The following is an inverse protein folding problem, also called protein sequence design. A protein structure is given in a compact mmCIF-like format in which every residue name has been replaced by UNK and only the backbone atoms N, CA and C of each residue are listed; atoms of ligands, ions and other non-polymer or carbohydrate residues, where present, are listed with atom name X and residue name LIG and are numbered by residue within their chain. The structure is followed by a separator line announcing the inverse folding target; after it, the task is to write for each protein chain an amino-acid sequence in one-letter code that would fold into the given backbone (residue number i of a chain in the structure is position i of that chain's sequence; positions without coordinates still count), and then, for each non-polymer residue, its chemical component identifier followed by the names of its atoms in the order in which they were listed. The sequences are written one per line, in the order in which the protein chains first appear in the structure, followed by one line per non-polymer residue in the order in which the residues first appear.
data_IF_233817541752
#
_entry.id   IF_233817541752
#
_cell.length_a   1.000
_cell.length_b   1.000
_cell.length_c   1.000
_cell.angle_alpha   90.00
_cell.angle_beta   90.00
_cell.angle_gamma   90.00
#
_symmetry.space_group_name_H-M   'P 1'
#
loop_
_entity.id
_entity.type
_entity.pdbx_description
1 polymer ?
#
# COMPACT_ATOMS: atom_id res chain seq x y z
N UNK A 1 7.03 -26.57 13.92
CA UNK A 1 5.88 -25.70 13.08
C UNK A 1 5.85 -24.66 13.51
N UNK A 2 5.83 -23.46 12.67
CA UNK A 2 5.54 -22.54 13.00
C UNK A 2 4.53 -21.36 14.03
N UNK A 3 3.73 -22.31 13.98
CA UNK A 3 2.31 -22.22 14.64
C UNK A 3 2.24 -22.16 16.39
N UNK A 4 3.24 -22.74 16.73
CA UNK A 4 3.90 -22.82 18.32
C UNK A 4 5.09 -22.04 18.38
N UNK A 5 5.79 -21.49 17.59
CA UNK A 5 6.89 -20.36 17.97
C UNK A 5 6.84 -19.15 19.05
N UNK A 6 7.12 -19.31 20.20
CA UNK A 6 7.31 -18.28 21.23
C UNK A 6 7.36 -17.49 20.68
N UNK A 7 6.79 -16.06 21.31
CA UNK A 7 7.41 -14.51 21.46
C UNK A 7 6.75 -13.69 22.62
N UNK A 8 7.06 -13.12 22.96
CA UNK A 8 6.80 -11.94 23.63
C UNK A 8 6.04 -10.27 22.99
N UNK A 9 4.47 -10.75 23.15
CA UNK A 9 3.49 -9.65 22.78
C UNK A 9 4.17 -8.17 23.55
N UNK A 10 3.20 -7.36 22.91
CA UNK A 10 3.52 -5.51 23.53
C UNK A 10 3.84 -5.49 25.17
N UNK A 11 3.16 -6.43 25.53
CA UNK A 11 3.04 -6.43 26.95
C UNK A 11 4.28 -7.49 27.96
N UNK A 12 4.99 -8.01 27.13
CA UNK A 12 5.94 -8.30 27.70
C UNK A 12 5.77 -10.12 27.82
N UNK A 13 4.24 -10.59 27.67
CA UNK A 13 3.28 -12.11 27.83
C UNK A 13 4.22 -12.85 26.47
N UNK A 14 4.82 -14.05 27.26
CA UNK A 14 4.67 -15.15 26.00
C UNK A 14 3.44 -15.56 25.51
N UNK A 15 3.55 -15.47 24.10
CA UNK A 15 2.18 -16.08 23.04
C UNK A 15 2.67 -17.01 22.34
N UNK A 16 1.99 -17.69 21.72
CA UNK A 16 2.65 -18.51 20.37
C UNK A 16 2.23 -17.57 19.08
N UNK A 17 2.82 -17.45 17.78
CA UNK A 17 2.40 -17.45 16.85
C UNK A 17 0.71 -17.98 16.15
N UNK A 18 0.10 -19.49 16.55
CA UNK A 18 -0.42 -19.75 16.33
C UNK A 18 -1.67 -18.61 17.24
N UNK A 19 -1.32 -18.30 18.47
CA UNK A 19 -2.82 -17.24 19.30
C UNK A 19 -2.46 -16.16 18.75
N UNK A 20 -1.84 -15.49 18.18
CA UNK A 20 -1.52 -14.38 17.06
C UNK A 20 -2.32 -14.20 16.20
N UNK A 21 -2.22 -15.37 15.56
CA UNK A 21 -3.07 -15.54 14.37
C UNK A 21 -4.35 -15.07 14.55
N UNK A 22 -5.26 -16.14 15.72
CA UNK A 22 -6.27 -16.11 16.05
C UNK A 22 -6.87 -14.40 16.24
N UNK A 23 -5.86 -13.93 17.45
CA UNK A 23 -6.36 -12.91 18.39
C UNK A 23 -6.69 -11.26 17.06
N UNK A 24 -5.51 -11.78 16.04
CA UNK A 24 -5.38 -10.58 15.32
C UNK A 24 -6.45 -10.91 13.93
N UNK A 25 -7.46 -11.90 13.88
CA UNK A 25 -8.65 -12.21 13.32
C UNK A 25 -8.01 -12.53 11.74
N UNK A 26 -6.41 -12.91 11.51
CA UNK A 26 -6.23 -13.23 10.05
C UNK A 26 -6.71 -14.36 9.25
N UNK A 27 -7.14 -13.94 8.57
CA UNK A 27 -7.66 -14.59 7.50
C UNK A 27 -6.54 -15.56 6.64
N UNK A 28 -5.22 -14.74 6.19
CA UNK A 28 -4.64 -15.12 5.42
C UNK A 28 -3.33 -15.27 5.73
N UNK A 29 -2.69 -15.87 5.96
CA UNK A 29 -0.94 -15.61 6.19
C UNK A 29 0.15 -16.51 5.49
N UNK A 30 1.36 -15.83 5.22
CA UNK A 30 2.04 -16.89 4.25
C UNK A 30 3.52 -16.22 4.90
N UNK A 31 4.43 -17.12 4.78
CA UNK A 31 5.81 -16.92 5.12
C UNK A 31 6.56 -17.56 3.83
N UNK A 32 7.39 -16.31 3.18
CA UNK A 32 8.71 -16.63 2.15
C UNK A 32 10.11 -16.82 2.75
N UNK A 33 10.56 -18.40 2.96
CA UNK A 33 12.22 -17.62 3.20
C UNK A 33 13.09 -18.00 2.11
N UNK A 34 14.08 -16.94 1.61
CA UNK A 34 15.23 -17.79 0.59
C UNK A 34 14.44 -18.14 -0.53
N UNK A 35 12.51 -17.39 -1.06
CA UNK A 35 12.53 -17.68 -2.21
C UNK A 35 11.48 -19.00 -2.32
N UNK A 36 11.39 -19.71 -1.16
CA UNK A 36 10.10 -21.04 -0.57
C UNK A 36 9.21 -20.27 0.21
N UNK A 37 8.15 -20.64 -0.02
CA UNK A 37 6.77 -20.94 1.12
C UNK A 37 7.14 -21.92 2.52
N UNK A 38 7.73 -21.24 3.42
CA UNK A 38 7.99 -22.05 4.32
C UNK A 38 6.71 -22.12 5.64
N UNK A 39 6.00 -21.78 5.42
CA UNK A 39 4.97 -21.70 6.04
C UNK A 39 3.39 -21.19 5.27
N UNK A 40 2.50 -21.52 5.68
CA UNK A 40 1.25 -20.97 4.89
C UNK A 40 -0.06 -21.37 6.03
N UNK A 41 -0.97 -20.38 5.89
CA UNK A 41 -2.01 -20.63 6.94
C UNK A 41 -3.30 -19.79 6.21
N UNK A 42 -4.78 -20.41 6.30
CA UNK A 42 -5.71 -19.90 6.28
C UNK A 42 -6.99 -20.46 7.27
N UNK A 43 -8.28 -19.28 7.27
CA UNK A 43 -9.13 -19.20 8.18
C UNK A 43 -10.20 -18.53 7.68
N UNK A 44 -11.29 -18.33 8.79
CA UNK A 44 -12.41 -17.63 8.47
C UNK A 44 -13.07 -17.84 7.35
N UNK A 45 -13.10 -18.95 6.37
CA UNK A 45 -13.04 -19.58 5.30
C UNK A 45 -12.96 -19.27 3.82
N UNK A 46 -11.51 -18.28 4.20
CA UNK A 46 -10.47 -18.15 3.22
C UNK A 46 -9.86 -19.43 2.53
N UNK A 47 -10.00 -19.16 1.19
CA UNK A 47 -9.72 -20.37 0.59
C UNK A 47 -7.85 -19.95 0.07
N UNK A 48 -7.14 -20.81 -0.64
CA UNK A 48 -6.42 -20.51 -1.41
C UNK A 48 -6.30 -19.90 -2.87
N UNK A 49 -7.26 -20.04 -3.29
CA UNK A 49 -8.04 -19.48 -4.67
C UNK A 49 -8.98 -18.19 -4.49
N UNK A 50 -9.04 -17.65 -3.17
CA UNK A 50 -9.82 -16.49 -2.93
C UNK A 50 -9.29 -15.42 -2.63
N UNK A 51 -9.67 -14.12 -3.57
CA UNK A 51 -8.74 -12.78 -3.87
C UNK A 51 -9.14 -12.47 -2.51
N UNK A 52 -8.42 -11.59 -1.53
CA UNK A 52 -8.84 -10.80 -0.25
C UNK A 52 -8.41 -9.26 -1.24
N UNK A 53 -9.01 -8.37 -0.18
CA UNK A 53 -8.66 -7.01 -0.42
C UNK A 53 -7.55 -6.34 0.10
N UNK A 54 -7.13 -5.92 -0.47
CA UNK A 54 -5.55 -5.52 0.35
C UNK A 54 -5.54 -3.76 0.62
N UNK A 55 -6.58 -3.53 0.74
CA UNK A 55 -6.98 -1.74 0.89
C UNK A 55 -5.11 -1.05 0.67
N UNK A 56 -4.78 -0.49 2.07
CA UNK A 56 -3.57 0.89 1.54
C UNK A 56 -2.74 0.08 1.33
N UNK A 57 -2.84 -1.31 1.11
CA UNK A 57 -1.14 -2.24 0.54
C UNK A 57 -1.84 -2.03 -0.98
N UNK A 58 -3.07 -1.50 -1.35
CA UNK A 58 -2.83 -0.99 -2.77
C UNK A 58 -1.64 0.06 -3.57
N UNK A 59 -1.59 0.59 -2.15
CA UNK A 59 -0.97 1.79 -2.89
C UNK A 59 0.59 1.68 -2.95
N UNK A 60 1.31 0.66 -2.41
CA UNK A 60 3.10 -0.07 -3.05
C UNK A 60 2.73 -1.08 -4.25
N UNK A 61 1.54 -1.20 -4.56
CA UNK A 61 1.47 -2.19 -5.89
C UNK A 61 1.68 -0.85 -6.89
N UNK A 62 0.85 0.18 -6.83
CA UNK A 62 0.91 1.45 -7.59
C UNK A 62 1.81 2.33 -7.66
N UNK A 63 2.99 2.26 -6.63
CA UNK A 63 3.94 2.46 -6.66
C UNK A 63 4.58 2.00 -7.51
N UNK A 64 4.89 0.62 -7.75
CA UNK A 64 5.87 -0.53 -8.63
C UNK A 64 5.55 0.01 -10.12
N UNK A 65 4.00 0.07 -9.81
CA UNK A 65 3.66 0.50 -11.24
C UNK A 65 4.12 1.19 -11.87
N UNK A 66 4.25 2.48 -10.98
CA UNK A 66 4.86 3.94 -11.38
C UNK A 66 6.04 3.87 -11.84
N UNK A 67 7.11 3.15 -10.85
CA UNK A 67 8.30 3.14 -11.63
C UNK A 67 8.65 2.28 -12.80
N UNK A 68 7.90 1.50 -12.98
CA UNK A 68 8.46 0.78 -14.50
C UNK A 68 7.97 1.97 -15.60
N UNK A 69 6.76 2.55 -15.36
CA UNK A 69 6.42 3.59 -16.37
C UNK A 69 7.49 4.69 -16.37
N UNK A 70 8.21 4.90 -14.91
CA UNK A 70 9.10 5.97 -15.25
C UNK A 70 10.63 5.62 -15.84
N UNK A 71 10.40 4.68 -15.82
CA UNK A 71 11.85 3.90 -16.31
C UNK A 71 11.90 3.67 -17.88
N UNK A 72 10.32 3.78 -18.21
CA UNK A 72 10.27 3.44 -19.98
C UNK A 72 10.49 4.89 -20.30
N UNK A 73 10.04 5.76 -19.57
CA UNK A 73 9.94 7.38 -19.53
C UNK A 73 8.64 7.86 -20.44
N UNK A 74 7.63 6.78 -19.58
CA UNK A 74 6.08 7.45 -20.02
C UNK A 74 5.89 8.72 -19.35
N UNK A 75 6.53 8.65 -17.69
CA UNK A 75 5.92 9.22 -16.43
C UNK A 75 7.46 10.32 -15.81
N UNK A 76 7.84 11.76 -15.60
CA UNK A 76 8.51 11.60 -14.96
C UNK A 76 7.95 12.56 -13.25
N UNK A 77 8.40 11.65 -12.53
CA UNK A 77 8.45 11.99 -10.48
C UNK A 77 8.33 13.39 -10.48
N UNK A 78 9.32 13.94 -11.16
CA UNK A 78 9.35 15.59 -10.93
C UNK A 78 8.26 16.63 -11.83
N UNK A 79 7.71 16.20 -12.48
CA UNK A 79 6.39 17.23 -13.45
C UNK A 79 5.49 17.50 -12.70
N UNK A 80 4.78 18.57 -13.22
CA UNK A 80 3.55 18.72 -12.48
C UNK A 80 2.51 17.61 -12.74
N UNK A 81 1.83 17.83 -11.90
CA UNK A 81 0.44 16.74 -12.13
C UNK A 81 -0.33 17.36 -12.96
N UNK A 82 -0.23 18.61 -13.36
CA UNK A 82 -1.09 19.60 -13.74
C UNK A 82 -1.07 19.01 -15.82
N UNK A 83 0.73 18.67 -15.80
CA UNK A 83 0.46 18.14 -17.24
C UNK A 83 0.02 17.00 -17.79
N UNK A 84 -0.12 15.90 -16.82
CA UNK A 84 -0.78 14.93 -16.88
C UNK A 84 -2.25 14.86 -17.04
N UNK A 85 -3.01 15.83 -15.95
CA UNK A 85 -4.09 16.24 -15.30
C UNK A 85 -4.64 17.22 -15.45
N UNK A 86 -4.86 18.02 -16.52
CA UNK A 86 -5.18 19.43 -16.51
C UNK A 86 -6.30 19.57 -15.79
N UNK A 87 -7.19 18.95 -15.59
CA UNK A 87 -8.67 18.75 -14.87
C UNK A 87 -8.53 19.07 -12.96
N UNK A 88 -6.84 19.12 -12.56
CA UNK A 88 -6.51 19.48 -11.12
C UNK A 88 -6.14 20.95 -11.10
N UNK A 89 -6.10 21.70 -11.90
CA UNK A 89 -5.81 22.95 -12.39
C UNK A 89 -6.85 24.04 -11.41
N UNK A 90 -6.62 24.62 -10.89
CA UNK A 90 -7.19 25.87 -9.33
C UNK A 90 -7.33 24.75 -8.12
N UNK A 91 -7.08 23.04 -8.10
CA UNK A 91 -7.30 22.39 -6.90
C UNK A 91 -5.84 22.64 -6.23
N UNK A 92 -6.13 21.57 -4.87
CA UNK A 92 -4.69 21.50 -4.31
C UNK A 92 -3.56 20.71 -5.04
N UNK A 93 -3.93 20.50 -6.08
CA UNK A 93 -2.85 19.47 -6.97
C UNK A 93 -1.93 19.96 -8.12
N UNK A 94 -2.44 21.26 -8.51
CA UNK A 94 -2.37 22.47 -9.27
C UNK A 94 -0.62 22.09 -10.10
N UNK A 95 0.25 22.71 -8.31
CA UNK A 95 1.56 22.93 -8.45
C UNK A 95 2.38 22.03 -7.50
N UNK A 96 1.37 20.53 -7.21
CA UNK A 96 2.14 19.48 -7.11
C UNK A 96 2.61 18.64 -8.39
N UNK A 97 4.03 18.12 -7.72
CA UNK A 97 4.74 17.13 -8.52
C UNK A 97 4.24 15.57 -8.19
N UNK A 98 4.12 14.69 -9.00
CA UNK A 98 3.84 13.40 -8.78
C UNK A 98 4.96 12.35 -8.00
N UNK A 99 5.54 13.26 -7.93
CA UNK A 99 6.72 12.94 -6.43
C UNK A 99 6.12 13.54 -5.24
N UNK A 100 5.17 14.14 -5.21
CA UNK A 100 4.83 14.46 -3.63
C UNK A 100 3.46 13.47 -3.89
N UNK A 101 3.17 13.22 -4.72
CA UNK A 101 1.69 12.13 -4.88
C UNK A 101 2.61 10.73 -4.51
N UNK A 102 3.44 10.29 -4.77
CA UNK A 102 4.22 9.11 -4.21
C UNK A 102 4.84 9.05 -2.70
N UNK A 103 5.10 10.37 -1.87
CA UNK A 103 5.87 10.36 -1.17
C UNK A 103 4.60 10.72 -0.02
N UNK A 104 3.33 10.66 -0.16
CA UNK A 104 2.66 11.53 0.62
C UNK A 104 2.69 12.72 1.09
N UNK A 105 3.35 13.83 0.15
CA UNK A 105 3.82 15.26 0.50
C UNK A 105 3.23 16.21 -0.03
N UNK A 106 1.79 16.16 -0.52
CA UNK A 106 1.12 17.23 -1.21
C UNK A 106 0.62 17.75 0.36
N UNK A 107 0.56 19.30 0.16
CA UNK A 107 -0.17 20.05 0.68
C UNK A 107 -1.29 20.44 0.94
N UNK A 108 -2.59 19.78 1.43
CA UNK A 108 -3.84 19.25 1.13
C UNK A 108 -4.26 19.41 2.32
N UNK A 109 -5.61 20.09 2.47
CA UNK A 109 -6.44 20.20 3.24
C UNK A 109 -7.63 18.71 3.23
N UNK A 110 -7.35 17.95 4.38
CA UNK A 110 -8.06 16.35 4.38
C UNK A 110 -7.28 15.62 5.36
N UNK A 111 -8.56 15.52 6.11
CA UNK A 111 -8.01 14.48 7.30
C UNK A 111 -9.06 13.17 6.95
N UNK A 112 -8.38 12.21 7.08
CA UNK A 112 -8.17 10.83 6.62
C UNK A 112 -8.92 9.77 8.26
N UNK A 113 -10.19 10.50 8.52
CA UNK A 113 -10.66 9.99 9.75
C UNK A 113 -11.87 8.68 9.22
N UNK A 114 -11.41 7.70 9.70
CA UNK A 114 -12.19 6.16 9.07
C UNK A 114 -13.64 6.34 10.33
N UNK A 115 -13.42 7.16 11.31
CA UNK A 115 -15.23 6.88 12.18
C UNK A 115 -15.54 8.12 11.80
N UNK A 116 -15.67 9.28 11.27
CA UNK A 116 -15.99 10.50 10.84
C UNK A 116 -16.67 10.48 9.35
N UNK A 117 -18.02 10.50 9.47
CA UNK A 117 -19.06 9.99 8.79
C UNK A 117 -19.71 11.23 7.85
N UNK A 118 -19.16 12.56 8.15
CA UNK A 118 -19.36 13.72 7.68
C UNK A 118 -18.50 14.90 7.30
N UNK A 119 -17.50 14.14 7.38
CA UNK A 119 -16.08 15.01 6.64
C UNK A 119 -15.31 14.91 5.50
N UNK A 120 -13.83 15.27 4.67
CA UNK A 120 -13.91 15.23 3.56
C UNK A 120 -13.37 13.99 2.95
N UNK A 121 -13.44 12.61 4.01
CA UNK A 121 -13.10 11.55 4.12
C UNK A 121 -14.61 10.64 3.99
N UNK A 122 -15.69 10.77 4.28
CA UNK A 122 -17.23 10.45 4.03
C UNK A 122 -17.32 11.11 2.63
N UNK A 123 -16.96 12.38 2.28
CA UNK A 123 -17.45 12.39 0.89
C UNK A 123 -16.24 11.79 -0.16
N UNK A 124 -15.36 11.57 -0.04
CA UNK A 124 -14.35 10.74 -0.58
C UNK A 124 -14.86 9.16 -0.94
N UNK A 125 -14.79 8.63 0.77
CA UNK A 125 -16.23 7.46 0.39
C UNK A 125 -17.34 7.56 -0.51
N UNK A 126 -18.24 8.29 -0.52
CA UNK A 126 -18.94 8.37 -1.57
C UNK A 126 -18.73 8.58 -2.94
N UNK A 127 -17.75 9.28 -3.12
CA UNK A 127 -17.39 9.58 -4.70
C UNK A 127 -16.98 7.91 -4.96
N UNK A 128 -16.01 7.31 -4.29
CA UNK A 128 -15.73 6.08 -4.75
C UNK A 128 -16.58 5.15 -4.40
N UNK A 129 -17.38 5.08 -4.39
CA UNK A 129 -18.59 4.04 -3.98
C UNK A 129 -18.96 3.16 -3.03
N UNK A 130 -18.02 3.53 -1.96
CA UNK A 130 -17.74 2.81 -1.18
C UNK A 130 -18.89 2.57 0.25
N UNK A 131 -19.57 4.17 0.03
CA UNK A 131 -20.73 3.95 0.83
C UNK A 131 -21.85 4.84 -0.21
N UNK A 132 -23.28 5.05 0.30
CA UNK A 132 -24.02 5.60 -0.93
C UNK A 132 -23.76 7.18 -0.64
N UNK A 133 -24.02 7.59 -2.09
CA UNK A 133 -24.29 9.35 -2.56
C UNK A 133 -25.24 9.80 -1.28
N UNK A 134 -24.97 10.57 -0.31
CA UNK A 134 -26.04 10.82 0.65
C UNK A 134 -26.72 12.35 0.30
N UNK A 135 -25.60 13.02 0.09
CA UNK A 135 -25.46 14.65 -0.56
C UNK A 135 -26.11 15.02 -1.53
N UNK A 136 -26.89 15.54 -1.96
CA UNK A 136 -27.21 16.38 -3.30
C UNK A 136 -26.08 17.28 -3.76
N UNK A 137 -25.71 16.78 -4.85
CA UNK A 137 -24.77 17.98 -5.81
C UNK A 137 -23.39 17.28 -5.11
N UNK A 138 -22.94 16.41 -4.24
CA UNK A 138 -21.52 16.11 -3.88
C UNK A 138 -20.94 15.16 -4.99
N UNK A 139 -20.21 15.37 -5.15
CA UNK A 139 -19.61 14.63 -6.29
C UNK A 139 -19.43 12.91 -6.34
N UNK A 140 -19.64 12.34 -7.37
CA UNK A 140 -20.33 11.17 -7.24
C UNK A 140 -19.62 9.88 -7.63
N UNK A 141 -18.36 10.28 -8.41
CA UNK A 141 -17.30 9.65 -8.28
C UNK A 141 -15.63 10.22 -8.82
N UNK A 142 -14.11 9.58 -8.14
CA UNK A 142 -12.89 10.09 -8.26
C UNK A 142 -12.47 11.19 -9.13
N UNK A 143 -13.18 11.20 -10.49
CA UNK A 143 -12.20 12.41 -11.17
C UNK A 143 -13.14 13.74 -10.73
N UNK A 144 -14.46 13.29 -10.31
CA UNK A 144 -15.09 14.78 -9.82
C UNK A 144 -14.89 15.36 -8.91
N UNK A 145 -14.39 14.11 -7.72
CA UNK A 145 -13.70 14.80 -6.43
C UNK A 145 -12.32 14.96 -6.02
N UNK A 146 -11.34 13.94 -6.85
CA UNK A 146 -9.93 14.81 -6.90
C UNK A 146 -9.58 16.15 -6.84
N UNK A 147 -10.38 17.03 -7.85
CA UNK A 147 -10.01 18.60 -8.28
C UNK A 147 -10.88 19.30 -7.06
N UNK A 148 -11.77 19.03 -6.72
CA UNK A 148 -12.41 19.78 -5.41
C UNK A 148 -11.60 19.96 -3.85
N UNK A 149 -10.62 19.48 -3.76
CA UNK A 149 -9.58 19.32 -2.72
C UNK A 149 -9.05 20.48 -2.79
N UNK A 150 -8.95 20.89 -1.26
CA UNK A 150 -8.00 22.60 -1.25
C UNK A 150 -6.36 22.14 -0.63
N UNK A 151 -5.62 23.30 -1.13
CA UNK A 151 -4.32 23.71 -0.63
C UNK A 151 -4.30 23.99 0.36
N UNK A 152 -3.64 23.12 1.24
CA UNK A 152 -3.75 23.74 2.65
C UNK A 152 -1.72 23.64 3.25
N UNK A 153 -1.03 24.62 3.11
CA UNK A 153 0.67 24.55 3.37
C UNK A 153 1.48 24.27 2.25
N UNK A 154 2.39 23.98 1.92
CA UNK A 154 3.61 23.75 0.83
C UNK A 154 3.85 22.33 1.06
N UNK A 155 4.02 21.73 -0.69
CA UNK A 155 4.34 20.57 -0.93
C UNK A 155 5.53 20.35 -0.63
N UNK A 156 5.76 18.86 0.10
CA UNK A 156 6.95 18.07 0.06
C UNK A 156 7.72 18.67 1.36
N UNK A 157 6.77 19.54 2.37
CA UNK A 157 7.48 19.91 3.61
C UNK A 157 7.26 18.74 4.67
N UNK A 158 5.77 18.37 4.64
CA UNK A 158 5.33 17.10 5.57
C UNK A 158 4.61 16.02 5.14
N UNK A 159 5.18 14.69 5.58
CA UNK A 159 4.38 13.87 5.42
C UNK A 159 2.88 14.03 5.39
N UNK A 160 1.95 13.87 4.89
CA UNK A 160 0.58 13.65 5.06
C UNK A 160 0.36 12.46 4.23
N UNK A 161 -0.90 11.47 5.34
CA UNK A 161 -1.38 10.50 4.90
C UNK A 161 -2.55 10.85 3.83
N UNK A 162 -2.87 10.55 2.45
CA UNK A 162 -4.13 10.94 2.14
C UNK A 162 -4.42 10.07 0.69
N UNK A 163 -5.30 9.03 0.50
CA UNK A 163 -6.25 8.43 -0.22
C UNK A 163 -6.23 8.45 -1.34
N UNK A 164 -6.57 9.93 -1.86
CA UNK A 164 -7.16 10.42 -3.09
C UNK A 164 -6.03 10.30 -3.67
N UNK A 165 -4.53 10.56 -3.08
CA UNK A 165 -3.34 11.29 -3.75
C UNK A 165 -2.96 9.90 -4.29
N UNK A 166 -3.37 8.80 -4.18
CA UNK A 166 -2.84 7.68 -4.95
C UNK A 166 -4.13 7.17 -5.59
N UNK A 167 -5.09 7.16 -5.51
CA UNK A 167 -6.31 7.21 -6.54
C UNK A 167 -5.89 8.56 -7.63
N UNK A 168 -5.44 9.75 -7.19
CA UNK A 168 -5.11 10.08 -8.54
C UNK A 168 -3.82 10.35 -9.29
N UNK A 169 -2.65 9.21 -8.85
CA UNK A 169 -1.62 9.00 -9.09
C UNK A 169 -1.91 7.39 -10.39
N UNK A 170 -3.53 7.02 -10.21
CA UNK A 170 -3.67 5.93 -11.00
C UNK A 170 -4.30 6.49 -12.09
N UNK A 171 -5.05 7.82 -12.08
CA UNK A 171 -5.55 8.40 -13.13
C UNK A 171 -4.64 9.12 -14.03
N UNK A 172 -3.45 10.07 -13.33
CA UNK A 172 -2.01 9.70 -13.96
C UNK A 172 -1.19 8.64 -14.94
N UNK A 173 -1.28 7.89 -14.01
CA UNK A 173 -0.79 6.32 -15.02
C UNK A 173 -1.37 6.17 -16.25
N UNK A 174 -3.16 6.43 -15.80
CA UNK A 174 -3.59 5.82 -17.05
C UNK A 174 -3.76 6.75 -18.56
N UNK A 175 -3.49 8.29 -17.94
CA UNK A 175 -2.91 8.99 -19.22
C UNK A 175 -1.36 9.18 -19.37
N UNK A 176 -0.80 8.83 -18.82
CA UNK A 176 0.92 8.42 -19.18
C UNK A 176 0.58 7.18 -19.93
N UNK A 177 0.19 6.18 -19.46
CA UNK A 177 0.37 4.99 -20.17
C UNK A 177 -0.66 4.94 -21.72
N UNK A 178 -1.84 5.94 -22.02
CA UNK A 178 -2.99 5.95 -22.62
C UNK A 178 -3.60 4.32 -22.47
N UNK A 179 -3.60 3.56 -21.34
CA UNK A 179 -4.03 2.41 -20.30
C UNK A 179 -5.34 2.34 -19.97
N UNK A 180 -6.00 1.97 -19.49
CA UNK A 180 -6.73 1.25 -18.32
C UNK A 180 -6.18 0.75 -17.24
N UNK A 181 -5.95 1.00 -16.17
CA UNK A 181 -5.00 0.67 -14.88
C UNK A 181 -5.05 -0.92 -14.65
N UNK A 182 -6.36 -1.36 -14.89
CA UNK A 182 -6.25 -2.88 -14.78
C UNK A 182 -5.73 -3.45 -15.58
N UNK A 183 -5.44 -3.34 -16.88
CA UNK A 183 -4.70 -3.79 -18.35
C UNK A 183 -3.18 -3.63 -17.76
N UNK A 184 -2.88 -2.02 -17.47
CA UNK A 184 -1.59 -1.45 -17.54
C UNK A 184 -0.87 -2.46 -16.47
N UNK A 185 -1.86 -2.91 -15.00
CA UNK A 185 -0.73 -3.43 -14.18
C UNK A 185 -1.07 -4.91 -14.66
N UNK A 186 -2.06 -5.70 -15.39
CA UNK A 186 -1.61 -7.06 -15.58
C UNK A 186 -0.44 -7.14 -16.80
N UNK A 187 -0.42 -6.02 -17.30
CA UNK A 187 0.72 -6.30 -18.53
C UNK A 187 2.22 -5.78 -18.27
N UNK A 188 1.89 -4.93 -17.26
CA UNK A 188 3.38 -4.80 -16.45
C UNK A 188 4.25 -5.50 -15.40
N UNK A 189 2.87 -6.19 -14.41
CA UNK A 189 3.57 -6.55 -12.94
C UNK A 189 2.52 -7.99 -13.44
N UNK A 190 1.26 -8.35 -13.08
CA UNK A 190 0.92 -9.15 -12.65
C UNK A 190 0.60 -10.96 -13.83
N UNK A 191 0.89 -10.56 -15.01
CA UNK A 191 1.40 -11.85 -15.83
C UNK A 191 2.77 -11.81 -15.79
N UNK A 192 3.50 -10.85 -15.84
CA UNK A 192 5.37 -10.84 -15.78
C UNK A 192 5.44 -11.72 -14.35
N UNK A 193 5.39 -11.21 -13.31
CA UNK A 193 5.75 -12.43 -11.77
C UNK A 193 4.85 -13.55 -11.63
N UNK A 194 4.11 -14.22 -12.93
CA UNK A 194 3.59 -15.28 -12.98
C UNK A 194 2.78 -16.01 -11.79
N UNK A 195 1.81 -14.75 -11.92
CA UNK A 195 0.47 -15.25 -10.67
C UNK A 195 -0.20 -16.26 -11.06
N UNK A 196 -0.90 -16.61 -10.25
CA UNK A 196 -1.44 -17.96 -9.73
C UNK A 196 -3.10 -17.68 -10.93
N UNK A 197 -3.65 -16.57 -9.88
CA UNK A 197 -4.79 -15.95 -10.30
C UNK A 197 -5.19 -14.88 -10.60
N UNK A 198 -6.16 -14.44 -11.34
CA UNK A 198 -6.43 -13.16 -11.83
C UNK A 198 -6.65 -12.47 -10.32
N UNK A 199 -5.75 -11.32 -10.69
CA UNK A 199 -6.08 -10.17 -9.84
C UNK A 199 -7.64 -9.34 -9.70
N UNK A 200 -8.10 -8.39 -8.97
CA UNK A 200 -9.31 -7.53 -9.33
C UNK A 200 -9.23 -6.03 -8.65
N UNK A 201 -9.84 -5.41 -9.11
CA UNK A 201 -9.81 -3.87 -8.91
C UNK A 201 -10.77 -3.52 -8.74
N UNK A 202 -11.68 -3.11 -6.87
CA UNK A 202 -12.76 -2.08 -7.53
C UNK A 202 -12.83 -0.38 -7.95
N UNK A 203 -13.93 -0.22 -8.41
CA UNK A 203 -13.92 1.18 -9.48
C UNK A 203 -15.13 2.01 -8.58
N UNK A 204 -15.08 2.96 -8.67
CA UNK A 204 -16.02 3.68 -8.43
C UNK A 204 -17.49 3.69 -9.80
N UNK A 205 -18.48 4.26 -9.52
CA UNK A 205 -19.47 3.88 -10.60
C UNK A 205 -19.33 4.52 -11.68
N UNK A 206 -18.12 5.43 -12.07
CA UNK A 206 -17.98 5.65 -13.67
C UNK A 206 -16.57 4.69 -14.06
N UNK A 207 -16.49 3.39 -13.40
CA UNK A 207 -15.07 2.99 -13.79
C UNK A 207 -13.94 3.26 -13.43
N UNK A 208 -13.56 4.38 -12.90
CA UNK A 208 -11.90 4.77 -12.51
C UNK A 208 -11.52 3.69 -11.29
N UNK A 209 -10.10 3.31 -11.48
CA UNK A 209 -9.83 2.20 -10.59
C UNK A 209 -9.27 3.02 -9.12
N UNK A 210 -10.25 2.20 -7.94
CA UNK A 210 -9.45 2.69 -6.79
C UNK A 210 -8.09 2.22 -6.41
N UNK A 211 -6.96 2.27 -6.97
CA UNK A 211 -5.79 2.46 -6.62
C UNK A 211 -5.03 2.29 -5.67
N UNK A 212 -5.82 3.39 -4.80
CA UNK A 212 -5.62 3.91 -3.45
C UNK A 212 -6.06 2.33 -2.55
N UNK A 213 -6.69 1.49 -2.88
CA UNK A 213 -7.22 0.85 -1.72
C UNK A 213 -8.21 -0.45 -1.92
N UNK A 214 -8.13 -0.57 -3.58
CA UNK A 214 -9.24 -1.36 -3.91
C UNK A 214 -8.51 -3.11 -4.46
N UNK A 215 -6.93 -3.17 -4.67
CA UNK A 215 -6.83 -4.53 -5.23
C UNK A 215 -7.18 -5.54 -4.36
N UNK A 216 -7.44 -6.71 -5.28
CA UNK A 216 -7.51 -7.50 -4.12
C UNK A 216 -6.96 -8.96 -4.98
N UNK A 217 -6.09 -9.63 -4.58
CA UNK A 217 -5.59 -10.43 -4.72
C UNK A 217 -5.32 -12.13 -3.97
N UNK A 218 -5.10 -12.93 -4.47
CA UNK A 218 -4.72 -14.53 -3.37
C UNK A 218 -3.65 -14.61 -2.71
N UNK A 219 -3.60 -15.18 -1.55
CA UNK A 219 -2.96 -14.53 -0.66
C UNK A 219 -1.00 -15.26 -1.89
N UNK A 220 -1.25 -16.18 -2.36
CA UNK A 220 -0.09 -17.08 -2.71
C UNK A 220 0.83 -15.64 -3.72
N UNK A 221 -0.12 -15.07 -4.16
CA UNK A 221 0.14 -13.62 -5.47
C UNK A 221 0.32 -12.57 -4.79
N UNK A 222 0.27 -12.67 -3.49
CA UNK A 222 0.45 -11.69 -2.68
C UNK A 222 1.92 -11.73 -2.25
N UNK A 223 2.13 -12.98 -1.70
CA UNK A 223 3.57 -13.83 -1.33
C UNK A 223 4.40 -13.40 -2.47
N UNK A 224 4.37 -13.50 -3.68
CA UNK A 224 4.74 -13.63 -4.77
C UNK A 224 5.26 -12.18 -5.55
N UNK A 225 4.49 -10.93 -5.33
CA UNK A 225 4.63 -9.63 -4.92
C UNK A 225 5.64 -9.31 -4.19
N UNK A 226 5.97 -9.36 -3.21
CA UNK A 226 6.28 -9.55 -2.05
C UNK A 226 8.00 -10.09 -2.21
N UNK A 227 7.87 -10.69 -2.97
CA UNK A 227 9.37 -11.86 -3.22
C UNK A 227 9.77 -11.31 -4.68
N UNK A 228 8.84 -10.49 -5.24
CA UNK A 228 9.43 -10.12 -6.81
C UNK A 228 10.10 -8.67 -5.88
N UNK A 229 9.24 -7.81 -4.96
CA UNK A 229 10.25 -6.56 -4.34
C UNK A 229 11.47 -6.93 -3.71
N UNK A 230 11.27 -7.54 -3.07
CA UNK A 230 12.70 -8.54 -1.94
C UNK A 230 13.82 -8.51 -3.11
N UNK A 231 13.46 -9.57 -4.45
CA UNK A 231 14.39 -9.79 -5.29
C UNK A 231 14.68 -8.65 -6.07
N UNK A 232 14.50 -7.21 -5.84
CA UNK A 232 15.24 -6.13 -6.49
C UNK A 232 13.99 -6.28 -7.78
N UNK A 233 12.96 -6.66 -7.79
CA UNK A 233 12.46 -6.22 -9.15
C UNK A 233 12.61 -7.66 -10.14
N UNK A 234 13.09 -8.70 -10.01
CA UNK A 234 13.08 -9.89 -10.30
C UNK A 234 11.69 -10.66 -9.77
N UNK A 235 11.25 -11.43 -11.02
CA UNK A 235 9.90 -12.03 -10.85
C UNK A 235 9.58 -13.33 -11.94
N UNK A 236 9.83 -14.63 -11.78
CA UNK A 236 9.65 -15.93 -12.80
C UNK A 236 10.50 -15.64 -13.53
N UNK A 237 11.96 -15.04 -13.55
CA UNK A 237 13.14 -15.83 -14.08
C UNK A 237 13.51 -14.13 -15.08
N UNK A 238 12.81 -13.31 -15.43
CA UNK A 238 13.10 -12.06 -15.77
C UNK A 238 13.09 -10.80 -14.81
N UNK A 239 13.36 -9.52 -15.47
CA UNK A 239 13.43 -8.11 -14.80
C UNK A 239 12.01 -7.49 -15.04
N UNK A 240 11.12 -7.45 -14.04
CA UNK A 240 9.72 -6.97 -13.97
C UNK A 240 10.10 -5.41 -13.79
N UNK A 241 10.58 -5.77 -12.22
CA UNK A 241 10.58 -3.61 -12.02
C UNK A 241 12.22 -3.33 -12.12
N UNK A 242 11.83 -2.44 -12.45
CA UNK A 242 13.94 -1.38 -12.16
C UNK A 242 14.40 -1.48 -10.95
N UNK A 243 15.35 -2.16 -10.83
CA UNK A 243 16.16 -2.17 -9.64
C UNK A 243 16.40 -0.90 -8.95
N UNK A 244 16.95 0.06 -9.84
CA UNK A 244 17.00 1.89 -9.06
C UNK A 244 16.14 1.85 -8.71
N UNK A 245 14.59 1.81 -8.60
CA UNK A 245 13.01 1.87 -8.24
C UNK A 245 13.03 1.36 -7.00
N UNK A 246 13.43 0.00 -7.04
CA UNK A 246 13.66 -0.42 -5.50
C UNK A 246 14.48 -0.07 -4.78
N UNK A 247 15.27 0.19 -5.17
CA UNK A 247 16.68 0.71 -4.39
C UNK A 247 16.13 2.08 -3.73
N UNK A 248 15.87 2.88 -4.53
CA UNK A 248 15.35 5.10 -4.30
C UNK A 248 14.46 4.08 -2.93
N UNK A 249 13.50 3.11 -3.42
CA UNK A 249 12.17 2.93 -2.24
C UNK A 249 13.15 2.72 -0.57
N UNK A 250 14.34 1.50 -1.39
CA UNK A 250 14.79 1.07 0.64
C UNK A 250 15.68 2.34 0.65
N UNK A 251 16.73 2.93 0.13
CA UNK A 251 17.56 3.73 0.20
C UNK A 251 17.18 5.17 1.06
N UNK A 252 16.32 6.01 0.26
CA UNK A 252 15.68 6.87 0.25
C UNK A 252 14.62 7.28 1.26
N UNK A 253 13.78 8.82 1.07
CA UNK A 253 13.02 9.42 2.09
C UNK A 253 13.25 9.96 2.73
N UNK A 254 13.01 11.25 2.87
CA UNK A 254 13.18 12.65 3.53
C UNK A 254 12.56 12.66 4.88
N UNK A 255 13.59 12.08 6.24
CA UNK A 255 13.71 11.69 7.47
C UNK A 255 13.13 13.34 8.10
N UNK A 256 13.56 13.85 7.47
CA UNK A 256 12.81 15.28 7.97
C UNK A 256 11.09 16.04 7.26
N UNK A 257 11.03 15.33 6.55
CA UNK A 257 9.49 15.09 5.61
C UNK A 257 8.63 14.13 6.20
N UNK A 258 9.35 13.29 7.21
CA UNK A 258 8.49 12.23 7.96
C UNK A 258 8.20 12.78 9.38
N UNK A 259 9.30 12.99 9.68
CA UNK A 259 9.46 13.49 11.64
C UNK A 259 7.94 14.84 11.13
N UNK A 260 8.26 15.80 10.61
CA UNK A 260 7.12 16.43 10.38
C UNK A 260 6.02 16.35 9.73
N UNK A 261 5.69 14.89 9.68
CA UNK A 261 4.42 14.62 9.43
C UNK A 261 3.22 13.91 10.26
N UNK A 262 2.22 13.80 10.23
CA UNK A 262 1.25 13.40 11.18
C UNK A 262 1.00 12.36 11.79
N UNK A 263 2.19 11.40 11.54
CA UNK A 263 2.09 9.92 12.26
C UNK A 263 3.66 9.92 12.74
N UNK A 264 4.40 10.41 12.54
CA UNK A 264 5.77 10.63 13.08
C UNK A 264 5.93 9.72 14.23
N UNK A 265 5.15 10.57 15.38
CA UNK A 265 5.51 10.21 16.75
C UNK A 265 4.76 8.84 17.26
N UNK A 266 4.07 7.98 16.47
CA UNK A 266 3.24 6.51 16.31
C UNK A 266 4.65 5.45 15.69
N UNK A 267 5.59 6.65 14.68
CA UNK A 267 6.98 5.57 14.20
C UNK A 267 7.81 6.30 13.91
N UNK A 268 8.37 6.32 15.04
CA UNK A 268 9.53 7.67 15.15
C UNK A 268 10.68 6.37 14.49
N UNK A 269 11.55 7.48 13.47
CA UNK A 269 12.96 6.83 12.90
C UNK A 269 12.28 5.97 11.64
N UNK A 270 11.16 6.18 11.29
CA UNK A 270 10.95 5.68 10.08
C UNK A 270 10.81 6.46 8.64
N UNK A 271 11.03 6.19 7.65
CA UNK A 271 10.55 6.92 6.65
C UNK A 271 9.49 6.43 5.59
N UNK A 272 9.27 7.45 4.86
CA UNK A 272 8.22 7.52 3.35
C UNK A 272 8.89 7.16 2.14
N UNK A 273 8.35 6.37 1.20
CA UNK A 273 9.61 6.22 -0.29
C UNK A 273 8.06 5.30 -1.22
N UNK A 274 7.74 6.60 -2.05
CA UNK A 274 7.17 5.98 -3.40
C UNK A 274 5.77 4.94 -2.74
N UNK A 275 5.29 4.96 -1.53
CA UNK A 275 4.25 4.33 -1.19
C UNK A 275 4.30 3.18 0.10
N UNK A 276 5.63 3.48 0.08
CA UNK A 276 6.04 2.21 1.47
C UNK A 276 6.51 3.02 2.15
N UNK A 277 6.96 2.20 3.52
CA UNK A 277 7.14 2.62 4.88
C UNK A 277 8.67 1.98 4.98
N UNK A 278 9.55 2.54 5.42
CA UNK A 278 10.83 2.17 5.72
C UNK A 278 10.88 2.08 7.10
N UNK A 279 11.03 0.89 7.71
CA UNK A 279 11.50 0.72 8.89
C UNK A 279 13.10 0.93 9.76
N UNK A 280 13.62 1.41 10.68
CA UNK A 280 14.88 1.29 10.78
C UNK A 280 15.83 0.78 10.82
N UNK A 281 15.54 -0.77 10.44
CA UNK A 281 15.87 -2.20 10.67
C UNK A 281 16.40 -2.34 9.12
N UNK A 282 15.51 -1.82 7.84
CA UNK A 282 15.81 -1.63 6.67
C UNK A 282 14.60 -2.38 6.00
N UNK A 283 13.80 -2.90 7.02
CA UNK A 283 12.78 -3.46 6.07
C UNK A 283 11.54 -2.59 5.62
N UNK A 284 11.21 -3.23 4.58
CA UNK A 284 10.11 -2.07 4.39
C UNK A 284 8.75 -2.75 3.74
N UNK A 285 7.42 -2.11 4.27
CA UNK A 285 6.17 -2.79 4.51
C UNK A 285 5.46 -1.67 3.47
N UNK A 286 4.45 -2.50 3.12
CA UNK A 286 2.78 -2.17 2.87
C UNK A 286 1.78 -2.39 4.03
N UNK A 287 1.25 -1.25 4.60
CA UNK A 287 0.39 -1.41 5.50
C UNK A 287 -0.99 -0.67 4.90
N UNK A 288 -2.24 -1.57 5.36
CA UNK A 288 -3.59 -1.37 5.17
C UNK A 288 -4.53 -1.86 6.45
N UNK A 289 -5.84 -1.26 6.80
CA UNK A 289 -6.62 -0.85 7.77
C UNK A 289 -7.09 -2.04 7.32
N UNK A 290 -7.74 -2.74 8.56
CA UNK A 290 -8.40 -3.83 9.28
C UNK A 290 -6.86 -4.97 8.71
N UNK A 291 -5.66 -4.72 9.21
CA UNK A 291 -4.87 -5.92 9.28
C UNK A 291 -4.34 -5.86 8.15
N UNK A 292 -4.11 -5.61 6.60
CA UNK A 292 -3.60 -6.14 5.33
C UNK A 292 -2.31 -5.71 5.73
N UNK A 293 -1.30 -6.71 5.53
CA UNK A 293 0.18 -6.57 5.90
C UNK A 293 1.19 -7.16 4.42
N UNK A 294 1.90 -6.53 4.02
CA UNK A 294 3.31 -6.58 3.53
C UNK A 294 4.02 -6.54 3.89
N UNK A 295 5.12 -7.41 4.69
CA UNK A 295 6.79 -7.11 5.03
C UNK A 295 7.50 -7.67 4.29
N UNK A 296 8.83 -7.29 4.44
CA UNK A 296 9.69 -7.39 3.38
C UNK A 296 11.02 -6.61 3.57
N UNK A 297 11.62 -8.38 4.49
CA UNK A 297 12.99 -8.13 5.24
C UNK A 297 14.21 -8.54 4.37
N UNK A 298 15.12 -7.60 3.88
CA UNK A 298 15.77 -7.98 2.89
C UNK A 298 17.38 -8.30 3.97
N UNK A 299 17.59 -8.60 5.20
CA UNK A 299 18.31 -8.59 6.06
C UNK A 299 18.07 -10.25 6.26
N UNK A 300 16.96 -10.51 6.39
CA UNK A 300 16.64 -11.94 7.13
C UNK A 300 16.39 -12.97 5.69
N UNK A 301 16.60 -12.36 4.41
CA UNK A 301 15.45 -12.86 2.97
C UNK A 301 14.19 -13.67 3.15
N UNK A 302 13.32 -12.75 3.92
CA UNK A 302 11.76 -13.40 4.39
C UNK A 302 11.13 -12.13 3.65
N UNK A 303 9.44 -13.02 3.48
CA UNK A 303 8.59 -12.02 2.74
C UNK A 303 7.41 -12.69 3.81
N UNK A 304 6.84 -11.55 4.58
CA UNK A 304 5.44 -12.11 5.38
C UNK A 304 4.24 -11.59 4.65
N UNK A 305 3.19 -12.07 4.34
CA UNK A 305 1.92 -11.78 3.55
C UNK A 305 0.44 -11.96 4.78
N UNK A 306 -0.06 -11.21 4.70
CA UNK A 306 -1.08 -10.99 5.99
C UNK A 306 -2.73 -10.58 5.58
N UNK A 307 -3.26 -11.33 5.11
CA UNK A 307 -5.04 -11.38 5.55
C UNK A 307 -5.45 -10.80 6.49
N UNK A 308 -6.38 -10.01 7.05
CA UNK A 308 -7.20 -9.92 8.36
C UNK A 308 -8.27 -9.54 8.25
N UNK A 309 -9.33 -9.50 9.22
CA UNK A 309 -10.60 -8.94 8.83
C UNK A 309 -11.02 -8.45 10.07
N UNK A 310 -10.50 -7.54 10.95
CA UNK A 310 -9.79 -6.86 12.09
C UNK A 310 -11.13 -5.97 11.81
N UNK A 311 -12.01 -6.15 13.00
CA UNK A 311 -13.30 -5.19 13.36
C UNK A 311 -13.24 -3.98 12.91
N UNK A 312 -11.98 -2.92 13.72
CA UNK A 312 -11.42 -1.86 13.49
C UNK A 312 -10.63 -1.59 12.46
N UNK A 313 -10.81 -0.41 11.65
CA UNK A 313 -9.68 -0.04 10.63
C UNK A 313 -8.58 0.21 11.05
N UNK A 314 -8.84 0.87 12.51
CA UNK A 314 -7.10 1.06 12.99
C UNK A 314 -7.26 0.75 14.06
N UNK A 315 -5.90 -0.44 14.98
CA UNK A 315 -5.78 -0.69 16.12
C UNK A 315 -4.17 0.03 16.14
N UNK A 316 -4.15 1.09 17.00
CA UNK A 316 -2.70 1.14 17.64
C UNK A 316 -1.70 0.14 17.99
N UNK A 317 -2.35 -0.96 18.51
CA UNK A 317 -1.22 -2.12 18.76
C UNK A 317 -1.19 -3.24 17.78
N UNK A 318 -1.92 -2.93 16.65
CA UNK A 318 -1.79 -3.99 15.73
C UNK A 318 0.09 -4.32 15.01
N UNK A 319 0.25 -2.77 14.95
CA UNK A 319 1.78 -2.55 14.16
C UNK A 319 2.68 -3.21 15.06
N UNK A 320 2.59 -2.72 16.19
CA UNK A 320 3.90 -3.72 17.15
C UNK A 320 3.64 -4.81 17.39
N UNK A 321 2.20 -5.40 17.68
CA UNK A 321 2.45 -6.84 18.13
C UNK A 321 2.55 -7.63 16.68
N UNK A 322 2.23 -7.10 15.28
CA UNK A 322 2.81 -7.90 14.20
C UNK A 322 4.11 -7.84 14.05
N UNK A 323 4.72 -6.87 14.43
CA UNK A 323 6.27 -6.57 14.21
C UNK A 323 7.38 -7.25 15.16
N UNK A 324 6.49 -7.44 16.54
CA UNK A 324 7.35 -8.58 17.25
C UNK A 324 6.76 -10.14 16.79
N UNK A 325 5.89 -10.05 16.33
CA UNK A 325 5.79 -11.35 15.64
C UNK A 325 6.78 -11.67 14.84
N UNK A 326 6.52 -10.73 13.63
CA UNK A 326 7.11 -11.13 12.20
C UNK A 326 8.73 -11.10 12.44
N UNK A 327 9.27 -10.50 13.58
CA UNK A 327 11.06 -10.89 14.42
C UNK A 327 11.24 -12.01 14.73
N UNK A 328 10.55 -12.52 15.51
CA UNK A 328 10.46 -13.92 15.90
C UNK A 328 10.74 -14.86 14.87
N UNK A 329 9.70 -14.32 13.95
CA UNK A 329 9.95 -15.26 12.78
C UNK A 329 11.09 -15.39 12.02
N UNK A 330 11.60 -14.05 11.56
CA UNK A 330 12.52 -13.99 11.26
C UNK A 330 14.05 -14.46 12.01
N UNK A 331 14.29 -14.20 12.94
CA UNK A 331 15.08 -14.72 13.80
C UNK A 331 15.39 -16.29 13.99
N UNK A 332 14.25 -16.74 13.86
CA UNK A 332 14.03 -18.26 13.80
C UNK A 332 14.52 -18.73 12.45
N UNK A 333 14.07 -18.52 11.34
CA UNK A 333 14.73 -18.78 9.94
C UNK A 333 15.92 -18.37 9.72
N UNK A 334 16.85 -17.35 10.23
CA UNK A 334 18.23 -17.26 10.49
C UNK A 334 19.18 -18.26 11.36
N UNK A 335 18.46 -18.60 12.29
CA UNK A 335 19.51 -19.74 13.13
C UNK A 335 20.18 -20.92 12.40
#
# INVERSE_FOLDING_TARGET
NLTDLPFQDIQGKEVTLGRFLVDNNVDGFIVLHNGAVVFEHYDHGLLPNSPHILFSVSKSMTAILTGILVDRGFLDPNSPIAEYIPEVNNSAYESATVRHLLDMSVGISFNEDYENETDDFARYRMATGWIPLTEPGAPDNLRSFLPTLKKEGDHGVAFHYVSPNTDLLGWVLERASGLPFAELFSREIWRPMGAEYDAYINVDRLGAPRSAGGICVTLRDFGRFGQMCLNMGLGNGQSIVPNWWLRDIRQNGDQAVWNAGNIAEFMPNWRYRSKWYIFPTGVFAGLGVFGQFLYVDPAADVVIARFSSRPKALDPTDKDSSYLAYEAICELLNR
#
